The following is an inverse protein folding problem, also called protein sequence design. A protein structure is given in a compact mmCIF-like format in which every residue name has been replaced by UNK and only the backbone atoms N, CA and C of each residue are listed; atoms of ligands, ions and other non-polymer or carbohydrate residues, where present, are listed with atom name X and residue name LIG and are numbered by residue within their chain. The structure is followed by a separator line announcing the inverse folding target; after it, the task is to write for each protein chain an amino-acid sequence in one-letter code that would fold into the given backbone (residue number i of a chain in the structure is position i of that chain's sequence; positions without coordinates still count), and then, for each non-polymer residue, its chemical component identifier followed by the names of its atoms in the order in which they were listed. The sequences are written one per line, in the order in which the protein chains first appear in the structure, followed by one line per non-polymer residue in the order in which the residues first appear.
data_IF_603055358253
#
_entry.id   IF_603055358253
#
_cell.length_a   1.000
_cell.length_b   1.000
_cell.length_c   1.000
_cell.angle_alpha   90.00
_cell.angle_beta   90.00
_cell.angle_gamma   90.00
#
_symmetry.space_group_name_H-M   'P 1'
#
loop_
_entity.id
_entity.type
_entity.pdbx_description
1 polymer ?
#
# COMPACT_ATOMS: atom_id res chain seq x y z
N UNK A 1 -7.06 -15.47 1.41
CA UNK A 1 -6.00 -14.48 2.37
C UNK A 1 -7.65 -14.19 3.11
N UNK A 2 -6.93 -14.60 4.36
CA UNK A 2 -8.36 -14.10 5.50
C UNK A 2 -7.29 -12.61 5.35
N UNK A 3 -9.10 -11.88 5.76
CA UNK A 3 -9.24 -10.62 5.92
C UNK A 3 -8.28 -10.29 7.00
N UNK A 4 -7.35 -9.51 7.05
CA UNK A 4 -5.85 -9.11 8.35
C UNK A 4 -7.06 -7.73 8.74
N UNK A 5 -7.26 -7.63 9.88
CA UNK A 5 -7.72 -6.91 10.90
C UNK A 5 -6.69 -5.93 10.92
N UNK A 6 -7.00 -4.97 10.28
CA UNK A 6 -6.52 -3.46 10.29
C UNK A 6 -6.40 -3.21 12.18
N UNK A 7 -4.60 -3.02 12.66
CA UNK A 7 -4.50 -2.38 14.03
C UNK A 7 -4.66 -0.84 13.66
N UNK A 8 -5.32 -0.55 15.48
CA UNK A 8 -5.67 0.77 15.47
C UNK A 8 -4.07 1.85 15.19
N UNK A 9 -3.27 1.49 15.30
CA UNK A 9 -2.15 2.22 14.12
C UNK A 9 -2.19 2.29 13.24
N UNK A 10 -2.51 1.60 11.99
CA UNK A 10 -3.35 1.30 10.43
C UNK A 10 -3.86 2.11 10.40
N UNK A 11 -5.21 2.25 11.13
CA UNK A 11 -6.51 2.68 11.54
C UNK A 11 -6.15 4.36 11.16
N UNK A 12 -5.13 4.38 12.07
CA UNK A 12 -4.57 6.09 12.54
C UNK A 12 -3.75 6.74 11.37
N UNK A 13 -3.07 5.86 10.59
CA UNK A 13 -2.44 6.23 9.52
C UNK A 13 -3.17 6.47 8.21
N UNK A 14 -4.00 5.46 8.03
CA UNK A 14 -5.24 6.03 6.90
C UNK A 14 -5.75 6.87 7.29
N UNK A 15 -6.40 7.15 8.09
CA UNK A 15 -7.03 8.39 8.32
C UNK A 15 -6.29 9.69 8.05
N UNK A 16 -5.22 9.82 8.76
CA UNK A 16 -4.37 11.18 8.36
C UNK A 16 -4.40 11.39 6.95
N UNK A 17 -4.20 9.98 6.24
CA UNK A 17 -4.13 10.04 4.58
C UNK A 17 -5.04 10.23 3.97
N UNK A 18 -6.65 10.38 4.89
CA UNK A 18 -7.62 10.57 4.15
C UNK A 18 -7.88 12.91 4.66
N UNK A 19 -7.49 12.76 5.85
CA UNK A 19 -7.99 14.14 6.25
C UNK A 19 -6.60 15.15 5.84
N UNK A 20 -5.75 15.05 5.32
CA UNK A 20 -4.22 15.65 4.63
C UNK A 20 -4.05 15.46 3.30
N UNK A 21 -3.39 16.52 2.71
CA UNK A 21 -2.76 16.60 1.21
C UNK A 21 -1.51 15.74 1.80
N UNK A 22 -1.35 15.31 0.88
CA UNK A 22 -0.22 13.73 1.12
C UNK A 22 1.28 14.44 0.01
N UNK A 23 1.69 14.29 0.41
CA UNK A 23 3.71 14.73 -0.15
C UNK A 23 3.92 13.85 -1.41
N UNK A 24 4.70 14.39 -2.11
CA UNK A 24 5.25 13.72 -3.07
C UNK A 24 6.61 12.41 -2.99
N UNK A 25 6.98 12.24 -1.81
CA UNK A 25 7.71 11.18 -0.92
C UNK A 25 6.46 9.87 -0.90
N UNK A 26 5.48 10.43 -0.13
CA UNK A 26 4.43 9.07 -0.13
C UNK A 26 3.87 8.59 -1.59
N UNK A 27 3.77 9.58 -2.10
CA UNK A 27 3.49 9.13 -3.51
C UNK A 27 4.13 7.84 -4.71
N UNK A 28 5.39 8.99 -4.72
CA UNK A 28 6.68 7.92 -4.95
C UNK A 28 6.46 6.50 -4.11
N UNK A 29 6.21 6.61 -3.06
CA UNK A 29 6.19 4.99 -2.14
C UNK A 29 5.50 4.09 -2.26
N UNK A 30 3.78 5.05 -2.70
CA UNK A 30 3.17 4.21 -2.81
C UNK A 30 2.92 3.45 -4.50
N UNK A 31 3.39 4.26 -5.29
CA UNK A 31 4.27 3.63 -6.71
C UNK A 31 4.95 2.52 -6.84
N UNK A 32 6.12 2.74 -6.14
CA UNK A 32 6.86 1.71 -5.65
C UNK A 32 6.63 0.38 -5.59
N UNK A 33 5.54 0.66 -4.27
CA UNK A 33 4.68 -0.77 -3.82
C UNK A 33 3.82 -1.43 -4.98
N UNK A 34 3.44 -0.24 -5.85
CA UNK A 34 2.30 -1.10 -6.54
C UNK A 34 3.45 -2.05 -7.91
N UNK A 35 4.14 -1.21 -8.39
CA UNK A 35 5.28 -2.03 -9.34
C UNK A 35 5.76 -2.90 -9.04
N UNK A 36 6.42 -3.01 -7.04
CA UNK A 36 7.08 -4.38 -6.94
C UNK A 36 5.60 -5.52 -6.46
N UNK A 37 4.60 -5.08 -6.25
CA UNK A 37 3.58 -6.42 -6.39
C UNK A 37 2.93 -6.90 -7.94
N UNK A 38 3.17 -5.85 -9.17
CA UNK A 38 2.95 -6.25 -10.09
C UNK A 38 4.11 -7.67 -10.42
N UNK A 39 5.10 -6.83 -10.17
CA UNK A 39 6.57 -7.77 -10.66
C UNK A 39 6.21 -9.17 -9.70
N UNK A 40 6.02 -9.03 -8.32
CA UNK A 40 6.37 -10.18 -7.50
C UNK A 40 4.89 -11.21 -7.53
N UNK A 41 4.33 -10.75 -8.75
CA UNK A 41 2.89 -11.36 -8.93
C UNK A 41 1.89 -11.21 -7.95
N UNK A 42 1.72 -10.40 -7.06
CA UNK A 42 1.10 -10.28 -6.05
C UNK A 42 -0.60 -10.76 -6.07
N UNK A 43 -1.75 -10.94 -6.41
CA UNK A 43 -2.79 -11.42 -6.44
C UNK A 43 -3.77 -11.26 -4.88
N UNK A 44 -4.22 -10.10 -4.48
CA UNK A 44 -5.08 -9.97 -3.42
C UNK A 44 -6.07 -10.44 -4.00
N UNK A 45 -7.17 -11.26 -3.35
CA UNK A 45 -8.53 -11.72 -3.83
C UNK A 45 -9.56 -10.88 -3.64
N UNK A 46 -9.41 -9.59 -3.26
CA UNK A 46 -10.66 -8.66 -2.93
C UNK A 46 -10.05 -7.05 -3.85
N UNK A 47 -9.50 -7.26 -4.59
CA UNK A 47 -8.83 -5.92 -5.20
C UNK A 47 -9.85 -5.78 -6.60
N UNK A 48 -10.11 -4.44 -7.08
CA UNK A 48 -10.64 -4.10 -8.20
C UNK A 48 -10.10 -4.55 -9.53
N UNK A 49 -11.02 -4.82 -10.32
CA UNK A 49 -9.75 -5.41 -11.74
C UNK A 49 -8.95 -4.89 -12.56
N UNK A 50 -7.80 -4.10 -11.86
CA UNK A 50 -7.39 -3.32 -12.83
C UNK A 50 -5.60 -3.78 -12.27
N UNK A 51 -4.39 -3.64 -12.78
CA UNK A 51 -3.43 -4.19 -12.92
C UNK A 51 -2.60 -3.33 -11.89
N UNK A 52 -2.05 -3.80 -11.10
CA UNK A 52 -1.02 -2.77 -9.97
C UNK A 52 0.10 -1.71 -10.82
N UNK A 53 0.69 -2.52 -12.09
CA UNK A 53 0.84 -1.59 -12.61
C UNK A 53 0.46 0.13 -13.40
N UNK A 54 -0.93 -0.91 -13.70
CA UNK A 54 -1.72 0.84 -13.79
C UNK A 54 -2.35 1.18 -13.33
N UNK A 55 -2.11 1.10 -11.81
CA UNK A 55 -2.61 1.62 -10.79
C UNK A 55 -1.44 2.75 -10.59
N UNK A 56 -0.29 1.73 -10.45
CA UNK A 56 1.35 2.81 -10.10
C UNK A 56 1.40 3.87 -11.14
N UNK A 57 0.26 3.91 -12.72
CA UNK A 57 0.88 4.52 -13.98
C UNK A 57 0.13 6.08 -13.15
N UNK A 58 -1.33 5.50 -13.06
CA UNK A 58 -2.21 6.60 -12.48
C UNK A 58 -2.63 7.37 -11.15
N UNK A 59 -1.72 6.90 -10.29
CA UNK A 59 -2.26 7.02 -8.81
C UNK A 59 -2.70 8.01 -8.49
N UNK A 60 -3.74 8.75 -7.84
CA UNK A 60 -3.73 10.13 -7.52
C UNK A 60 -3.73 10.50 -5.84
N UNK A 61 -3.40 11.60 -5.08
CA UNK A 61 -3.50 11.44 -3.66
C UNK A 61 -4.94 10.79 -3.19
N UNK A 62 -6.08 10.96 -3.99
CA UNK A 62 -7.14 10.08 -3.17
C UNK A 62 -7.10 8.61 -3.21
N UNK A 63 -5.95 8.17 -4.03
CA UNK A 63 -5.86 6.28 -4.21
C UNK A 63 -5.24 6.07 -2.32
N UNK A 64 -4.48 7.10 -2.36
CA UNK A 64 -3.32 6.85 -1.12
C UNK A 64 -3.65 6.07 -0.17
N UNK A 65 -4.79 6.23 0.84
CA UNK A 65 -5.52 5.67 1.53
C UNK A 65 -5.44 4.28 1.55
N UNK A 66 -6.46 3.34 0.04
CA UNK A 66 -6.24 2.51 -0.31
C UNK A 66 -4.98 1.64 -0.69
N UNK A 67 -3.96 2.02 -0.89
CA UNK A 67 -2.84 1.69 -1.79
C UNK A 67 -1.50 1.36 -0.05
N UNK A 68 -2.14 2.65 1.25
CA UNK A 68 -1.68 1.94 2.36
C UNK A 68 -2.48 1.02 3.24
N UNK A 69 -3.39 0.45 2.91
CA UNK A 69 -4.04 -0.33 2.91
C UNK A 69 -3.52 -1.87 2.47
N UNK A 70 -3.65 -1.95 1.33
CA UNK A 70 -2.37 -2.90 0.61
C UNK A 70 -1.57 -3.12 1.22
N UNK A 71 -0.79 -1.91 1.37
CA UNK A 71 0.74 -1.94 2.56
C UNK A 71 0.77 -2.81 3.56
N UNK A 72 -0.32 -2.77 4.52
CA UNK A 72 -0.48 -3.12 5.96
C UNK A 72 -1.01 -4.77 5.35
N UNK A 73 -2.27 -5.46 4.99
CA UNK A 73 -2.49 -6.64 3.91
C UNK A 73 -0.85 -7.03 3.75
N UNK A 74 0.43 -6.48 2.90
CA UNK A 74 0.91 -6.90 2.43
C UNK A 74 1.84 -7.53 3.51
N UNK A 75 2.23 -6.13 4.24
CA UNK A 75 3.43 -6.60 5.70
C UNK A 75 3.02 -7.82 6.82
N UNK A 76 1.23 -7.54 6.83
CA UNK A 76 0.94 -8.93 7.59
C UNK A 76 0.54 -10.41 7.25
N UNK A 77 0.39 -9.91 5.71
CA UNK A 77 0.35 -11.25 5.53
C UNK A 77 1.49 -12.68 4.97
N UNK A 78 1.21 -13.85 5.75
CA UNK A 78 2.12 -15.01 5.96
C UNK A 78 1.73 -15.68 4.59
N UNK A 79 0.76 -15.41 3.39
CA UNK A 79 1.29 -15.96 2.37
C UNK A 79 1.89 -15.13 1.43
N UNK A 80 2.26 -13.63 1.51
CA UNK A 80 3.30 -13.14 0.58
C UNK A 80 4.55 -13.41 1.11
N UNK A 81 5.50 -14.02 0.75
CA UNK A 81 6.79 -13.78 0.83
C UNK A 81 7.73 -13.18 0.18
N UNK A 82 7.40 -12.55 -0.77
CA UNK A 82 8.33 -11.70 -1.45
C UNK A 82 8.75 -10.60 -0.86
N UNK A 83 10.27 -10.51 -0.51
CA UNK A 83 10.79 -9.68 0.50
C UNK A 83 10.83 -8.52 -0.25
N UNK A 84 10.97 -7.89 -1.11
CA UNK A 84 10.74 -6.84 -2.09
C UNK A 84 9.55 -5.94 -1.67
N UNK A 85 8.75 -6.37 -2.40
CA UNK A 85 7.13 -6.29 -1.95
C UNK A 85 6.92 -6.27 -0.52
N UNK A 86 7.68 -6.83 0.85
CA UNK A 86 7.15 -6.78 1.93
C UNK A 86 8.16 -5.39 2.12
N UNK A 87 9.22 -5.08 1.72
CA UNK A 87 9.86 -4.21 1.69
C UNK A 87 9.77 -2.69 1.26
N UNK A 88 8.68 -3.07 0.22
CA UNK A 88 8.17 -2.15 -0.24
C UNK A 88 6.97 -1.14 0.54
N UNK A 89 6.45 -2.27 1.16
CA UNK A 89 5.22 -1.65 2.00
C UNK A 89 5.90 -1.21 3.08
N UNK A 90 6.75 -2.05 3.96
CA UNK A 90 7.69 -1.53 5.32
C UNK A 90 8.00 0.07 4.73
N UNK A 91 8.33 0.43 3.48
CA UNK A 91 9.27 1.98 3.46
C UNK A 91 7.79 2.84 3.25
N UNK A 92 6.81 2.80 2.41
CA UNK A 92 5.49 3.56 2.39
C UNK A 92 4.41 3.82 3.63
N UNK A 93 4.57 2.76 4.38
CA UNK A 93 4.36 2.90 5.73
C UNK A 93 5.04 3.81 6.62
N UNK A 94 6.43 3.74 6.52
CA UNK A 94 7.42 4.23 7.37
C UNK A 94 6.85 5.73 6.80
N UNK A 95 7.29 6.15 5.24
CA UNK A 95 7.04 7.68 4.54
C UNK A 95 5.58 8.40 5.24
N UNK A 96 4.58 7.74 5.22
CA UNK A 96 3.17 7.88 6.12
C UNK A 96 3.26 8.26 7.39
N UNK A 97 4.50 7.45 8.42
CA UNK A 97 4.66 7.86 9.93
C UNK A 97 4.83 9.19 9.82
N UNK A 98 6.42 9.93 8.90
CA UNK A 98 6.77 10.98 8.82
C UNK A 98 6.43 12.18 8.33
N UNK A 99 5.65 12.28 7.45
CA UNK A 99 5.24 13.45 6.53
C UNK A 99 3.76 13.93 7.68
#
# INVERSE_FOLDING_TARGET
MKKVPLDENAKSLIKKCEDNEVDTSTMGACQVLLEEMDRGNVVLKDEPGESYIQMAQNIKKEDVPQVLRIAFIVRDSGDITDTDVKNAAARLIRAIEMF
#
